data_IF_228218976776
#
_entry.id   IF_228218976776
#
_cell.length_a   1.000
_cell.length_b   1.000
_cell.length_c   1.000
_cell.angle_alpha   90.00
_cell.angle_beta   90.00
_cell.angle_gamma   90.00
#
_symmetry.space_group_name_H-M   'P 1'
#
loop_
_entity.id
_entity.type
_entity.pdbx_description
1 polymer ?
#
# COMPACT_ATOMS: atom_id res chain seq x y z
N UNK A 1 3.43 0.45 14.04
CA UNK A 1 3.09 -0.91 12.42
C UNK A 1 2.49 -1.91 13.18
N UNK A 2 2.20 -2.64 14.16
CA UNK A 2 1.58 -3.21 14.88
C UNK A 2 0.02 -3.79 14.11
N UNK A 3 -0.54 -2.61 14.45
CA UNK A 3 -2.24 -2.38 14.30
C UNK A 3 -2.27 -2.24 13.07
N UNK A 4 -1.38 -1.33 11.81
CA UNK A 4 -2.09 -1.77 10.58
C UNK A 4 -1.63 -2.81 9.73
N UNK A 5 -0.92 -3.69 9.88
CA UNK A 5 -0.35 -4.98 9.75
C UNK A 5 -1.45 -6.02 10.25
N UNK A 6 -1.82 -5.80 11.36
CA UNK A 6 -2.99 -7.14 12.01
C UNK A 6 -4.30 -6.75 11.03
N UNK A 7 -4.42 -5.29 10.45
CA UNK A 7 -6.15 -4.94 9.87
C UNK A 7 -5.54 -5.57 8.46
N UNK A 8 -4.17 -5.36 8.12
CA UNK A 8 -4.38 -5.88 6.23
C UNK A 8 -4.17 -7.11 6.55
N UNK A 9 -4.13 -7.94 7.37
CA UNK A 9 -4.19 -9.74 7.88
C UNK A 9 -5.11 -10.00 7.96
N UNK A 10 -5.93 -9.32 9.21
CA UNK A 10 -7.45 -9.63 9.56
C UNK A 10 -8.22 -9.01 9.14
N UNK A 11 -8.25 -7.81 9.06
CA UNK A 11 -9.10 -6.67 8.82
C UNK A 11 -10.16 -6.86 7.97
N UNK A 12 -11.21 -6.27 8.08
CA UNK A 12 -12.41 -6.51 6.64
C UNK A 12 -11.48 -5.98 5.45
N UNK A 13 -11.98 -6.32 4.47
CA UNK A 13 -11.49 -5.90 3.14
C UNK A 13 -11.67 -4.64 2.94
N UNK A 14 -12.93 -4.05 3.30
CA UNK A 14 -13.00 -2.21 3.23
C UNK A 14 -12.31 -1.53 4.49
N UNK A 15 -11.46 -1.74 5.54
CA UNK A 15 -10.59 -1.13 6.00
C UNK A 15 -9.53 -1.58 5.39
N UNK A 16 -9.11 -2.63 4.75
CA UNK A 16 -8.02 -2.73 4.30
C UNK A 16 -7.71 -1.80 2.86
N UNK A 17 -8.84 -1.76 2.32
CA UNK A 17 -9.10 -1.04 1.18
C UNK A 17 -8.68 0.88 1.71
N UNK A 18 -9.71 1.14 2.64
CA UNK A 18 -9.14 2.72 2.99
C UNK A 18 -7.45 2.54 3.82
N UNK A 19 -7.09 1.82 4.33
CA UNK A 19 -5.59 1.84 4.96
C UNK A 19 -4.66 1.93 3.03
N UNK A 20 -5.04 0.90 2.48
CA UNK A 20 -4.81 1.50 0.61
C UNK A 20 -5.07 2.48 0.14
N UNK A 21 -6.05 3.17 -0.03
CA UNK A 21 -6.54 4.36 -0.74
C UNK A 21 -5.38 5.57 0.19
N UNK A 22 -5.33 5.42 1.57
CA UNK A 22 -4.73 6.40 1.83
C UNK A 22 -3.22 6.51 1.80
N UNK A 23 -2.66 5.94 1.43
CA UNK A 23 -0.90 5.80 0.87
C UNK A 23 -0.90 5.77 -0.41
N UNK A 24 -2.03 5.36 -1.22
CA UNK A 24 -1.85 5.46 -2.75
C UNK A 24 -2.15 7.56 -2.82
N UNK A 25 -0.96 7.49 -4.30
CA UNK A 25 -0.20 9.18 -4.31
C UNK A 25 0.83 9.77 -3.63
N UNK A 26 0.92 8.50 -2.59
CA UNK A 26 2.87 8.66 -1.88
C UNK A 26 3.06 7.22 -1.76
N UNK A 27 2.60 6.00 -2.69
CA UNK A 27 3.30 4.63 -2.44
C UNK A 27 4.61 4.99 -2.69
N UNK A 28 5.73 5.65 -3.83
CA UNK A 28 7.05 5.84 -3.91
C UNK A 28 7.12 6.40 -2.63
N UNK A 29 7.25 7.14 -2.28
CA UNK A 29 7.71 8.11 -0.91
C UNK A 29 7.56 7.36 0.25
N UNK A 30 6.52 6.30 0.54
CA UNK A 30 6.34 5.83 1.87
C UNK A 30 7.46 4.55 1.61
N UNK A 31 7.37 3.88 -0.09
CA UNK A 31 8.77 2.58 -0.14
C UNK A 31 9.74 3.04 0.35
N UNK A 32 10.25 4.31 0.62
CA UNK A 32 11.44 4.42 1.01
C UNK A 32 12.04 5.42 2.39
N UNK A 33 10.91 4.68 2.92
CA UNK A 33 10.96 5.56 4.25
C UNK A 33 11.29 4.06 5.35
N UNK A 34 11.92 3.91 5.81
CA UNK A 34 12.60 2.44 6.94
C UNK A 34 11.50 1.98 7.40
N UNK A 35 10.37 2.83 8.48
CA UNK A 35 9.35 1.91 8.68
C UNK A 35 8.11 1.93 7.51
N UNK A 36 8.13 2.72 6.67
CA UNK A 36 6.24 2.78 6.18
C UNK A 36 6.96 1.49 4.56
N UNK A 37 7.77 1.34 4.16
CA UNK A 37 7.91 0.62 3.40
C UNK A 37 7.44 -1.43 3.80
N UNK A 38 7.85 -1.30 4.75
CA UNK A 38 7.16 -2.48 5.64
C UNK A 38 5.69 -2.56 5.73
N UNK A 39 5.08 -1.72 5.33
CA UNK A 39 3.51 -1.21 5.43
C UNK A 39 2.83 -1.72 4.06
N UNK A 40 3.69 -0.82 3.07
CA UNK A 40 3.74 -0.57 2.06
C UNK A 40 3.67 -2.32 0.90
N UNK A 41 4.71 -2.63 1.90
CA UNK A 41 4.45 -4.15 1.03
C UNK A 41 3.57 -5.01 1.58
N UNK A 42 3.04 -4.70 2.84
CA UNK A 42 2.16 -5.54 3.44
C UNK A 42 0.44 -4.91 2.58
N UNK A 43 0.49 -3.80 2.07
CA UNK A 43 -0.58 -3.62 1.57
C UNK A 43 -0.59 -3.99 -0.28
N UNK A 44 0.68 -3.81 -0.74
CA UNK A 44 0.84 -5.14 -1.95
C UNK A 44 0.46 -6.37 -1.84
N UNK A 45 0.59 -6.93 -0.91
CA UNK A 45 0.83 -8.21 -0.49
C UNK A 45 -0.99 -8.73 -0.17
N UNK A 46 -1.62 -7.88 0.33
CA UNK A 46 -3.26 -7.80 0.73
C UNK A 46 -4.05 -7.39 -0.16
N UNK A 47 -3.42 -6.33 -0.97
CA UNK A 47 -4.76 -5.39 -1.94
C UNK A 47 -5.11 -6.62 -3.01
N UNK A 48 -6.20 -6.12 -3.21
CA UNK A 48 -7.29 -6.67 -4.95
C UNK A 48 -6.46 -6.53 -5.99
N UNK A 49 -6.74 -7.29 -6.54
CA UNK A 49 -6.12 -7.34 -8.19
C UNK A 49 -6.19 -5.78 -8.89
N UNK A 50 -7.28 -4.80 -8.26
CA UNK A 50 -7.40 -3.34 -8.86
C UNK A 50 -6.49 -2.64 -8.21
N UNK A 51 -6.86 -2.91 -6.52
CA UNK A 51 -5.53 -1.92 -6.24
C UNK A 51 -4.07 -2.20 -6.21
N UNK A 52 -3.47 -3.41 -6.53
CA UNK A 52 -2.20 -3.55 -6.67
C UNK A 52 -1.90 -3.28 -8.43
N UNK A 53 -2.86 -3.46 -8.92
CA UNK A 53 -2.79 -2.45 -10.28
C UNK A 53 -2.18 -0.95 -10.08
N UNK A 54 -3.02 -0.05 -9.25
CA UNK A 54 -2.64 1.12 -9.34
C UNK A 54 -1.52 1.25 -8.63
N UNK A 55 -1.55 0.75 -7.18
CA UNK A 55 -0.32 1.06 -6.33
C UNK A 55 0.66 0.55 -7.47
N UNK A 56 1.11 -0.36 -8.13
CA UNK A 56 1.86 -0.33 -9.17
C UNK A 56 2.20 0.36 -10.07
N UNK A 57 1.03 0.69 -11.15
CA UNK A 57 1.22 1.76 -11.96
C UNK A 57 1.30 3.02 -11.39
N UNK A 58 1.30 3.86 -9.99
CA UNK A 58 1.84 4.95 -9.69
C UNK A 58 3.53 4.74 -9.02
N UNK A 59 4.03 3.50 -9.11
CA UNK A 59 5.51 3.64 -8.69
C UNK A 59 6.18 3.46 -10.30
N UNK A 60 5.57 2.87 -11.27
CA UNK A 60 6.21 2.56 -12.63
C UNK A 60 6.43 4.25 -12.97
N UNK A 61 4.85 5.22 -13.05
CA UNK A 61 4.62 6.35 -13.71
C UNK A 61 5.87 7.33 -13.20
N UNK A 62 6.28 7.20 -11.67
CA UNK A 62 7.32 8.22 -11.44
C UNK A 62 8.73 7.97 -11.93
N UNK A 63 8.76 6.78 -12.97
CA UNK A 63 10.16 6.68 -13.23
C UNK A 63 10.21 7.13 -14.85
N UNK A 64 9.13 8.41 -15.07
CA UNK A 64 9.46 8.85 -16.52
C UNK A 64 9.50 10.17 -16.53
N UNK A 65 9.69 10.62 -15.49
CA UNK A 65 9.70 12.49 -15.14
C UNK A 65 11.23 12.60 -15.19
#
# INVERSE_FOLDING_TARGET
NYVIQHVLEHGKVEDRSRIISAISGRVLQLSQHKFASNVVEKCVTYATRDEKRQLIDEVVSFGDG
#
